data_IF_410317691275
#
_entry.id   IF_410317691275
#
_cell.length_a   1.000
_cell.length_b   1.000
_cell.length_c   1.000
_cell.angle_alpha   90.00
_cell.angle_beta   90.00
_cell.angle_gamma   90.00
#
_symmetry.space_group_name_H-M   'P 1'
#
loop_
_entity.id
_entity.type
_entity.pdbx_description
1 polymer ?
#
# COMPACT_ATOMS: atom_id res chain seq x y z
N UNK A 1 27.49 38.64 6.30
CA UNK A 1 26.16 38.72 6.27
C UNK A 1 25.77 37.63 5.56
N UNK A 2 24.37 37.31 6.18
CA UNK A 2 24.16 35.54 6.05
C UNK A 2 23.69 35.16 4.92
N UNK A 3 23.97 33.98 4.20
CA UNK A 3 23.38 33.17 3.33
C UNK A 3 22.71 32.19 3.92
N UNK A 4 21.14 32.82 3.94
CA UNK A 4 20.15 31.91 4.84
C UNK A 4 19.95 30.96 3.84
N UNK A 5 20.16 29.55 4.25
CA UNK A 5 19.95 28.21 3.79
C UNK A 5 18.75 27.90 3.79
N UNK A 6 17.83 27.85 3.49
CA UNK A 6 16.40 26.99 4.00
C UNK A 6 16.91 25.60 4.11
N UNK A 7 16.66 25.11 5.20
CA UNK A 7 16.72 23.48 5.07
C UNK A 7 15.55 23.18 5.01
N UNK A 8 15.52 22.30 3.93
CA UNK A 8 14.82 21.43 3.00
C UNK A 8 14.30 20.56 4.88
N UNK A 9 13.26 20.64 5.47
CA UNK A 9 13.01 19.60 6.92
C UNK A 9 12.70 18.48 6.52
N UNK A 10 13.60 17.52 6.75
CA UNK A 10 13.48 16.25 6.63
C UNK A 10 12.48 15.91 7.16
N UNK A 11 11.62 16.08 7.46
CA UNK A 11 10.30 15.41 8.09
C UNK A 11 10.39 13.48 8.64
N UNK A 12 11.04 13.81 9.74
CA UNK A 12 11.16 12.09 10.40
C UNK A 12 9.59 11.35 9.90
N UNK A 13 9.86 10.18 9.55
CA UNK A 13 9.31 8.85 9.69
C UNK A 13 7.97 8.71 9.59
N UNK A 14 7.53 9.03 8.74
CA UNK A 14 6.01 8.82 8.67
C UNK A 14 6.41 7.58 7.12
N UNK A 15 6.48 6.44 6.86
CA UNK A 15 6.71 5.32 5.51
C UNK A 15 5.74 6.12 4.53
N UNK A 16 6.39 6.21 3.14
CA UNK A 16 5.87 6.93 2.60
C UNK A 16 4.97 5.95 1.57
N UNK A 17 3.74 6.32 1.84
CA UNK A 17 2.75 5.66 1.49
C UNK A 17 2.12 6.42 -0.20
N UNK A 18 3.27 7.10 -0.77
CA UNK A 18 2.59 7.23 -2.03
C UNK A 18 2.76 5.69 -3.60
N UNK A 19 3.74 4.73 -3.01
CA UNK A 19 3.98 3.69 -3.78
C UNK A 19 2.67 2.98 -3.79
N UNK A 20 1.54 2.99 -3.40
CA UNK A 20 0.49 1.72 -3.27
C UNK A 20 -0.85 3.09 -3.44
N UNK A 21 -0.39 3.97 -3.68
CA UNK A 21 -1.86 5.05 -3.63
C UNK A 21 -2.18 5.31 -5.58
N UNK A 22 -1.67 4.65 -6.13
CA UNK A 22 -1.47 4.45 -7.81
C UNK A 22 -1.85 3.00 -8.26
N UNK A 23 -2.04 2.45 -7.21
CA UNK A 23 -1.30 0.90 -7.92
C UNK A 23 -2.53 0.08 -6.98
N UNK A 24 -3.09 -0.84 -7.80
CA UNK A 24 -4.18 -2.42 -7.38
C UNK A 24 -3.32 -3.69 -6.34
N UNK A 25 -4.33 -4.13 -5.96
CA UNK A 25 -3.58 -5.31 -5.42
C UNK A 25 -3.33 -6.27 -6.38
N UNK A 26 -4.04 -5.94 -6.96
CA UNK A 26 -4.36 -6.89 -8.43
C UNK A 26 -2.55 -6.46 -9.36
N UNK A 27 -2.51 -5.79 -9.74
CA UNK A 27 -1.04 -5.37 -10.43
C UNK A 27 0.15 -5.53 -9.48
N UNK A 28 0.13 -5.52 -8.49
CA UNK A 28 0.91 -6.24 -7.31
C UNK A 28 1.27 -7.49 -7.28
N UNK A 29 0.16 -8.68 -7.35
CA UNK A 29 0.18 -9.94 -7.43
C UNK A 29 0.73 -10.37 -8.92
N UNK A 30 0.05 -9.92 -9.89
CA UNK A 30 0.45 -9.96 -11.03
C UNK A 30 2.01 -9.92 -11.52
N UNK A 31 2.60 -8.89 -10.71
CA UNK A 31 4.15 -8.85 -11.10
C UNK A 31 4.72 -9.73 -10.07
N UNK A 32 4.51 -10.12 -8.87
CA UNK A 32 5.18 -11.12 -7.59
C UNK A 32 4.82 -12.63 -8.51
N UNK A 33 3.41 -12.86 -9.50
CA UNK A 33 3.20 -13.91 -10.41
C UNK A 33 4.52 -13.86 -11.45
N UNK A 34 4.21 -13.32 -11.91
CA UNK A 34 5.59 -13.10 -13.53
C UNK A 34 6.68 -13.17 -13.24
N UNK A 35 7.06 -12.39 -11.95
CA UNK A 35 8.59 -12.68 -11.41
C UNK A 35 9.04 -14.17 -10.98
N UNK A 36 7.80 -14.67 -10.05
CA UNK A 36 8.17 -16.17 -9.72
C UNK A 36 7.84 -17.19 -11.05
N UNK A 37 7.25 -16.79 -12.02
CA UNK A 37 7.16 -17.63 -13.46
C UNK A 37 8.86 -18.05 -14.05
N UNK A 38 9.43 -16.31 -13.86
CA UNK A 38 10.70 -16.41 -14.90
C UNK A 38 11.80 -16.91 -13.47
N UNK A 39 11.20 -17.58 -12.35
CA UNK A 39 12.56 -17.77 -11.72
C UNK A 39 12.80 -17.54 -10.21
N UNK A 40 12.02 -16.54 -9.74
CA UNK A 40 11.88 -15.40 -8.93
C UNK A 40 13.04 -14.79 -8.78
N UNK A 41 13.80 -14.59 -9.56
CA UNK A 41 14.63 -13.25 -9.96
C UNK A 41 14.81 -13.07 -11.64
N UNK A 42 14.24 -11.97 -11.55
CA UNK A 42 15.17 -10.57 -13.03
C UNK A 42 15.19 -9.41 -12.94
N UNK A 43 15.71 -9.36 -14.00
CA UNK A 43 16.24 -7.54 -14.39
C UNK A 43 14.49 -7.26 -14.79
N UNK A 44 14.91 -5.54 -14.64
CA UNK A 44 13.33 -4.67 -14.76
C UNK A 44 13.09 -5.42 -16.29
N UNK A 45 14.11 -4.85 -17.18
CA UNK A 45 13.50 -5.13 -18.37
C UNK A 45 13.13 -6.14 -19.23
N UNK A 46 13.27 -7.51 -18.50
CA UNK A 46 12.63 -9.13 -18.91
C UNK A 46 11.61 -9.03 -17.94
N UNK A 47 11.25 -8.33 -16.65
CA UNK A 47 9.79 -8.29 -16.27
C UNK A 47 8.86 -7.26 -17.15
N UNK A 48 9.43 -6.25 -17.27
CA UNK A 48 8.55 -5.52 -18.57
C UNK A 48 8.15 -5.75 -19.86
N UNK A 49 9.64 -6.81 -19.96
CA UNK A 49 8.33 -7.49 -21.63
C UNK A 49 7.74 -8.99 -21.28
N UNK A 50 7.87 -9.95 -20.17
CA UNK A 50 7.16 -10.64 -19.33
C UNK A 50 5.55 -9.90 -19.33
N UNK A 51 5.21 -9.11 -18.26
CA UNK A 51 4.27 -8.63 -18.26
C UNK A 51 3.55 -7.70 -19.50
N UNK A 52 3.96 -7.35 -20.81
CA UNK A 52 3.66 -6.30 -21.75
C UNK A 52 3.63 -4.77 -21.36
N UNK A 53 4.49 -4.76 -20.47
CA UNK A 53 4.21 -3.29 -19.67
C UNK A 53 5.13 -2.17 -19.73
N UNK A 54 5.28 -1.11 -20.53
CA UNK A 54 6.28 -0.10 -20.18
C UNK A 54 7.04 0.41 -18.96
N UNK A 55 8.06 0.35 -18.72
CA UNK A 55 8.74 0.79 -17.52
C UNK A 55 8.72 2.31 -16.51
N UNK A 56 8.13 3.06 -17.00
CA UNK A 56 7.12 4.43 -16.64
C UNK A 56 6.09 3.36 -16.07
N UNK A 57 5.22 2.61 -16.42
CA UNK A 57 4.06 2.05 -15.76
C UNK A 57 4.28 1.11 -14.66
N UNK A 58 5.27 0.32 -14.91
CA UNK A 58 6.41 -0.58 -14.14
C UNK A 58 6.37 -0.29 -12.64
N UNK A 59 7.07 0.96 -13.02
CA UNK A 59 7.95 1.57 -11.80
C UNK A 59 7.11 2.01 -10.46
N UNK A 60 6.24 2.01 -10.98
CA UNK A 60 5.12 2.28 -9.62
C UNK A 60 4.61 0.86 -8.73
N UNK A 61 4.75 -0.08 -9.26
CA UNK A 61 4.04 -1.65 -9.10
C UNK A 61 5.47 -2.29 -8.48
N UNK A 62 6.25 -1.38 -8.61
CA UNK A 62 7.59 -2.07 -8.63
C UNK A 62 7.91 -1.47 -6.56
N UNK A 63 7.85 -0.23 -7.02
CA UNK A 63 7.93 0.63 -5.84
C UNK A 63 6.99 0.38 -4.80
N UNK A 64 5.82 0.01 -5.12
CA UNK A 64 4.70 -0.60 -4.23
C UNK A 64 4.94 -1.90 -3.52
N UNK A 65 5.55 -2.84 -4.39
CA UNK A 65 5.91 -4.22 -4.18
C UNK A 65 7.05 -4.36 -3.21
N UNK A 66 7.87 -3.57 -3.06
CA UNK A 66 9.13 -3.34 -2.60
C UNK A 66 8.82 -3.20 -0.75
N UNK A 67 7.62 -1.78 -0.85
CA UNK A 67 7.01 -1.07 0.39
C UNK A 67 6.08 -2.00 0.76
N UNK A 68 5.63 -2.62 0.58
CA UNK A 68 4.69 -3.79 0.93
C UNK A 68 5.89 -4.76 1.40
N UNK A 69 6.67 -5.09 1.59
CA UNK A 69 7.80 -6.40 1.61
C UNK A 69 7.86 -7.84 0.58
N UNK A 70 6.65 -7.61 -0.90
CA UNK A 70 6.57 -8.60 -1.61
C UNK A 70 8.20 -9.06 -2.32
N UNK A 71 8.56 -8.01 -2.64
CA UNK A 71 9.84 -7.78 -3.58
C UNK A 71 10.86 -6.91 -2.68
N UNK A 72 12.49 -7.43 -3.51
CA UNK A 72 13.54 -6.27 -3.50
C UNK A 72 14.26 -5.91 -4.71
N UNK A 73 14.32 -4.88 -4.49
CA UNK A 73 15.31 -4.34 -5.70
C UNK A 73 16.68 -4.34 -5.74
N UNK A 74 17.77 -4.69 -6.03
CA UNK A 74 19.16 -5.12 -6.15
C UNK A 74 19.93 -5.10 -6.94
N UNK A 75 20.83 -3.78 -7.29
CA UNK A 75 21.36 -3.34 -8.77
C UNK A 75 20.60 -4.07 -9.93
N UNK A 76 19.13 -3.23 -10.13
CA UNK A 76 18.65 -3.38 -11.38
C UNK A 76 18.10 -4.61 -11.09
N UNK A 77 17.81 -5.72 -10.64
CA UNK A 77 17.69 -7.10 -10.59
C UNK A 77 16.36 -6.74 -9.56
N UNK A 78 15.11 -7.41 -9.52
CA UNK A 78 14.29 -7.45 -9.29
C UNK A 78 13.75 -8.70 -8.53
N UNK A 79 13.97 -9.07 -6.95
CA UNK A 79 13.65 -10.58 -6.03
C UNK A 79 12.46 -10.69 -5.62
N UNK A 80 11.80 -11.72 -5.59
CA UNK A 80 10.27 -12.25 -4.55
C UNK A 80 10.76 -12.34 -3.27
N UNK A 81 9.89 -12.29 -2.09
CA UNK A 81 10.33 -12.32 -0.98
C UNK A 81 9.56 -13.62 -0.46
N UNK A 82 10.02 -14.23 0.51
CA UNK A 82 9.55 -15.77 0.97
C UNK A 82 8.17 -15.02 1.33
N UNK A 83 7.62 -14.06 1.37
CA UNK A 83 6.12 -13.94 1.88
C UNK A 83 6.09 -13.88 0.70
N UNK A 84 6.11 -13.35 -0.35
CA UNK A 84 4.95 -13.50 -1.88
C UNK A 84 5.53 -15.05 -2.24
N UNK A 85 6.48 -15.87 -2.06
CA UNK A 85 6.14 -16.92 -2.06
C UNK A 85 5.16 -18.09 -1.20
N UNK A 86 5.07 -17.32 -0.15
CA UNK A 86 3.71 -17.69 0.49
C UNK A 86 2.63 -17.39 -0.02
N UNK A 87 2.40 -15.95 -0.40
CA UNK A 87 1.26 -15.53 -0.84
C UNK A 87 0.66 -16.08 -1.97
N UNK A 88 1.68 -16.45 -3.06
CA UNK A 88 1.17 -17.15 -4.15
C UNK A 88 0.65 -18.68 -4.21
N UNK A 89 1.58 -19.69 -3.06
CA UNK A 89 1.17 -20.61 -2.69
C UNK A 89 -0.45 -21.18 -2.26
N UNK A 90 -1.10 -19.78 -1.07
CA UNK A 90 -1.93 -19.79 -0.62
C UNK A 90 -2.93 -19.91 -1.12
N UNK A 91 -4.17 -20.05 -0.28
CA UNK A 91 -5.41 -20.80 -1.21
C UNK A 91 -5.71 -19.21 -0.68
N UNK A 92 -7.25 -19.08 -1.71
CA UNK A 92 -7.73 -17.96 -1.72
C UNK A 92 -8.24 -17.44 0.16
N UNK A 93 -8.39 -17.54 1.11
CA UNK A 93 -8.25 -16.97 2.53
C UNK A 93 -6.85 -17.29 3.31
N UNK A 94 -6.53 -17.86 2.84
CA UNK A 94 -5.03 -17.54 3.70
C UNK A 94 -4.41 -16.33 2.75
N UNK A 95 -4.08 -16.32 1.67
CA UNK A 95 -4.10 -15.01 1.21
C UNK A 95 -4.70 -13.57 1.17
N UNK A 96 -5.90 -13.88 1.38
CA UNK A 96 -6.76 -12.84 2.06
C UNK A 96 -5.75 -12.03 3.21
N UNK A 97 -5.49 -13.21 4.26
CA UNK A 97 -5.06 -13.00 5.52
C UNK A 97 -4.36 -12.17 5.56
N UNK A 98 -3.14 -12.59 4.94
CA UNK A 98 -1.62 -12.69 4.53
C UNK A 98 -1.26 -10.97 4.18
N UNK A 99 -2.46 -10.65 3.09
CA UNK A 99 -2.69 -9.44 2.33
C UNK A 99 -3.27 -8.32 3.84
N UNK A 100 -4.02 -9.13 4.73
CA UNK A 100 -4.84 -8.09 5.30
C UNK A 100 -3.44 -7.93 6.23
N UNK A 101 -2.79 -8.62 6.89
CA UNK A 101 -1.91 -8.49 7.70
C UNK A 101 -0.46 -7.28 7.66
N UNK A 102 -0.34 -7.61 6.02
CA UNK A 102 0.72 -6.76 5.57
C UNK A 102 -0.18 -5.26 5.55
N UNK A 103 -1.54 -5.26 4.66
CA UNK A 103 -2.03 -3.60 5.08
C UNK A 103 -2.38 -3.40 6.10
N UNK A 104 -2.86 -3.73 7.13
CA UNK A 104 -3.14 -3.02 8.81
C UNK A 104 -1.65 -3.19 9.38
N UNK A 105 -0.63 -3.49 8.99
CA UNK A 105 0.89 -3.11 9.29
C UNK A 105 1.18 -1.39 8.94
N UNK A 106 0.91 -0.95 7.35
CA UNK A 106 1.13 0.08 6.81
C UNK A 106 0.46 1.12 7.57
N UNK A 107 1.80 2.10 8.37
CA UNK A 107 1.46 3.33 9.42
C UNK A 107 -0.09 4.04 9.33
N UNK A 108 -0.53 4.22 8.42
CA UNK A 108 -1.90 5.01 7.84
C UNK A 108 -3.16 3.92 8.05
N UNK A 109 -3.33 2.79 7.58
CA UNK A 109 -4.26 2.27 8.07
C UNK A 109 -3.90 2.05 9.95
N UNK A 110 -2.94 1.29 10.51
CA UNK A 110 -2.28 1.55 11.65
C UNK A 110 -3.36 2.98 12.35
N UNK A 111 -3.18 4.05 11.81
CA UNK A 111 -3.53 5.34 12.18
C UNK A 111 -4.92 5.30 12.34
N UNK A 112 -5.83 4.92 11.07
CA UNK A 112 -7.33 4.89 10.81
C UNK A 112 -8.01 3.91 11.68
N UNK A 113 -7.11 2.52 11.70
CA UNK A 113 -8.15 1.28 11.92
C UNK A 113 -7.61 2.09 14.32
N UNK A 114 -6.65 2.72 14.64
CA UNK A 114 -6.71 2.96 15.99
C UNK A 114 -7.51 4.25 16.42
N UNK A 115 -7.63 4.97 15.16
CA UNK A 115 -8.61 6.38 15.85
C UNK A 115 -9.94 5.34 15.91
N UNK A 116 -10.50 4.58 14.86
CA UNK A 116 -12.00 3.91 14.82
C UNK A 116 -11.78 2.98 16.52
N UNK A 117 -10.91 2.67 16.88
CA UNK A 117 -10.89 2.01 17.75
C UNK A 117 -10.80 2.17 18.87
N UNK A 118 -10.48 3.54 19.05
CA UNK A 118 -10.97 4.41 19.77
C UNK A 118 -11.46 5.16 19.87
N UNK A 119 -12.54 5.04 19.45
CA UNK A 119 -13.57 6.43 19.35
C UNK A 119 -14.73 4.89 19.31
N UNK A 120 -14.74 3.99 19.46
CA UNK A 120 -15.52 3.14 19.48
C UNK A 120 -17.21 3.57 18.54
N UNK A 121 -16.62 4.09 17.37
CA UNK A 121 -17.88 4.41 16.28
C UNK A 121 -17.40 4.46 14.61
N UNK A 122 -18.24 4.44 14.30
CA UNK A 122 -17.63 4.49 12.61
C UNK A 122 -17.29 6.35 12.40
N UNK A 123 -16.04 6.01 11.55
CA UNK A 123 -15.38 7.86 11.40
C UNK A 123 -16.03 8.15 10.03
N UNK A 124 -16.16 9.49 10.43
CA UNK A 124 -17.01 10.35 8.89
C UNK A 124 -15.50 10.40 8.07
N UNK A 125 -15.49 10.49 6.76
CA UNK A 125 -14.54 11.16 5.79
C UNK A 125 -13.94 12.52 6.22
N UNK A 126 -14.63 13.08 6.54
CA UNK A 126 -14.07 14.45 7.10
C UNK A 126 -13.03 14.36 8.42
N UNK A 127 -13.12 13.32 9.17
CA UNK A 127 -12.23 13.03 10.36
C UNK A 127 -10.82 12.38 9.91
N UNK A 128 -11.39 11.41 8.97
CA UNK A 128 -10.35 10.61 8.35
C UNK A 128 -9.26 11.76 7.60
N UNK A 129 -9.87 12.21 6.75
CA UNK A 129 -8.55 13.68 6.04
C UNK A 129 -8.20 14.60 6.44
N UNK A 130 -8.98 14.99 7.49
CA UNK A 130 -8.35 15.73 8.85
C UNK A 130 -7.00 15.51 9.21
N UNK A 131 -7.24 14.23 10.17
CA UNK A 131 -5.88 13.29 10.60
C UNK A 131 -5.10 13.06 9.57
N UNK A 132 -5.00 12.61 8.17
CA UNK A 132 -4.27 12.12 6.49
C UNK A 132 -3.83 13.90 6.38
N UNK A 133 -4.34 14.54 6.85
CA UNK A 133 -4.08 15.91 6.29
C UNK A 133 -2.74 16.57 7.52
N UNK A 134 -2.82 16.31 8.31
CA UNK A 134 -2.53 16.46 9.78
C UNK A 134 -0.70 16.35 9.32
N UNK A 135 -0.59 14.92 8.88
CA UNK A 135 0.36 13.85 8.51
C UNK A 135 0.87 14.56 6.89
N UNK A 136 0.83 14.15 6.06
CA UNK A 136 0.80 14.46 4.56
C UNK A 136 0.43 15.95 3.84
N UNK A 137 -0.26 16.79 4.32
CA UNK A 137 -0.90 17.93 3.81
C UNK A 137 -1.92 17.01 3.49
N UNK A 138 -3.14 18.73 3.27
CA UNK A 138 -4.48 18.85 2.62
C UNK A 138 -4.15 17.90 1.12
N UNK A 139 -3.52 18.80 -0.13
CA UNK A 139 -3.12 18.16 -1.21
C UNK A 139 -2.93 16.53 -1.60
N UNK A 140 -2.28 15.56 -0.63
CA UNK A 140 -2.14 14.55 -0.69
C UNK A 140 -3.14 13.71 0.47
N UNK A 141 -4.11 14.45 0.91
CA UNK A 141 -4.79 13.32 2.31
C UNK A 141 -5.87 12.92 1.15
N UNK A 142 -6.50 13.66 0.24
CA UNK A 142 -7.78 12.92 -0.66
C UNK A 142 -7.12 11.61 -1.54
N UNK A 143 -5.82 11.63 -1.85
CA UNK A 143 -5.43 10.66 -3.02
C UNK A 143 -5.20 9.80 -1.62
N UNK A 144 -4.68 9.64 -0.65
CA UNK A 144 -4.36 8.47 0.13
C UNK A 144 -5.15 8.71 1.13
N UNK A 145 -6.70 9.49 1.32
CA UNK A 145 -7.90 7.83 1.74
C UNK A 145 -8.61 7.34 0.46
N UNK A 146 -8.60 7.96 -0.59
CA UNK A 146 -8.92 7.12 -2.17
C UNK A 146 -7.89 5.59 -1.91
N UNK A 147 -6.96 5.35 -1.46
CA UNK A 147 -6.27 4.22 -1.71
C UNK A 147 -6.44 3.68 -0.34
N UNK A 148 -6.60 4.30 0.75
CA UNK A 148 -6.60 3.69 2.09
C UNK A 148 -8.35 2.99 2.02
N UNK A 149 -9.56 3.42 1.49
CA UNK A 149 -10.34 2.93 0.94
C UNK A 149 -10.87 2.05 0.24
N UNK A 150 -9.63 1.88 -0.78
CA UNK A 150 -9.40 0.97 -1.93
C UNK A 150 -9.03 -0.47 -1.15
N UNK A 151 -7.82 -0.27 -0.60
CA UNK A 151 -7.31 -0.91 0.15
C UNK A 151 -7.56 -2.09 1.06
N UNK A 152 -8.23 -0.95 2.06
CA UNK A 152 -8.87 -1.43 3.05
C UNK A 152 -10.36 -2.41 2.59
N UNK A 153 -10.82 -2.41 1.37
CA UNK A 153 -12.15 -2.95 1.31
C UNK A 153 -11.54 -3.99 0.77
N UNK A 154 -10.33 -4.37 -0.26
CA UNK A 154 -9.88 -5.34 -0.97
C UNK A 154 -9.65 -6.14 0.15
N UNK A 155 -8.77 -5.72 1.52
CA UNK A 155 -8.44 -6.75 2.76
C UNK A 155 -9.62 -7.23 3.62
N UNK A 156 -10.65 -6.91 3.50
CA UNK A 156 -11.57 -6.56 4.22
C UNK A 156 -11.71 -6.11 5.58
N UNK A 157 -10.49 -4.92 5.74
CA UNK A 157 -10.31 -4.39 6.96
C UNK A 157 -10.83 -3.40 7.42
N UNK A 158 -11.92 -2.16 6.25
CA UNK A 158 -12.99 -1.38 6.28
C UNK A 158 -14.32 -1.65 5.43
N UNK A 159 -15.21 -0.79 5.79
CA UNK A 159 -16.40 -1.00 5.11
C UNK A 159 -16.35 0.51 5.03
N UNK A 160 -16.66 1.22 4.01
CA UNK A 160 -16.50 2.79 3.52
C UNK A 160 -18.16 2.38 2.65
N UNK A 161 -19.01 3.75 3.20
CA UNK A 161 -20.43 3.86 3.20
C UNK A 161 -20.32 5.39 1.99
N UNK A 162 -20.37 5.52 0.98
CA UNK A 162 -20.24 6.34 -0.05
C UNK A 162 -21.34 7.46 0.01
N UNK A 163 -22.85 7.05 0.66
CA UNK A 163 -23.78 7.91 1.19
C UNK A 163 -23.78 8.65 2.06
N UNK A 164 -23.03 7.90 3.08
CA UNK A 164 -23.44 8.57 4.40
C UNK A 164 -21.82 8.83 4.97
N UNK A 165 -20.91 8.91 4.32
CA UNK A 165 -19.68 9.07 4.12
C UNK A 165 -18.80 8.44 5.29
N UNK A 166 -19.40 7.43 5.79
CA UNK A 166 -18.61 6.73 7.15
C UNK A 166 -17.75 5.23 6.54
N UNK A 167 -16.91 5.29 7.49
CA UNK A 167 -15.53 4.04 7.56
C UNK A 167 -16.39 3.43 8.97
N UNK A 168 -16.31 2.06 8.44
CA UNK A 168 -16.28 1.17 9.54
C UNK A 168 -15.46 -0.04 9.56
N UNK A 169 -14.54 -0.49 11.11
CA UNK A 169 -14.15 -1.27 10.94
C UNK A 169 -14.77 -2.68 10.88
N UNK A 170 -13.43 -3.82 10.06
CA UNK A 170 -14.22 -5.21 9.90
C UNK A 170 -13.50 -5.94 10.77
N UNK A 171 -14.46 -6.65 11.23
CA UNK A 171 -13.76 -7.96 12.42
C UNK A 171 -13.45 -9.03 10.89
N UNK A 172 -12.18 -10.23 11.00
CA UNK A 172 -11.99 -10.70 10.46
C UNK A 172 -13.27 -12.12 10.46
N UNK A 173 -14.02 -12.58 9.09
CA UNK A 173 -14.98 -13.51 9.63
C UNK A 173 -14.25 -14.90 9.82
N UNK A 174 -14.50 -15.58 11.10
CA UNK A 174 -13.59 -16.78 11.56
C UNK A 174 -13.90 -18.36 9.97
#
# INVERSE_FOLDING_TARGET
MSNSGEGVGRGSGVTDFHPIAKVSVGQILGLVEAIDEVGGVADVATISQEVDMELDRLGPILSAAEFLGLATVEDGDVRITDLSRKLLHANVRERKAIVRDIIDDVPVFHLITDMARKAGRPLSREEIIEALSARVGSHQAEDLFKALVYWGRYVELVRYDSQSEMLTLRTPSK
#
